data_IF_605195661003
#
_entry.id   IF_605195661003
#
_cell.length_a   1.000
_cell.length_b   1.000
_cell.length_c   1.000
_cell.angle_alpha   90.00
_cell.angle_beta   90.00
_cell.angle_gamma   90.00
#
_symmetry.space_group_name_H-M   'P 1'
#
loop_
_entity.id
_entity.type
_entity.pdbx_description
1 polymer ?
#
# COMPACT_ATOMS: atom_id res chain seq x y z
N UNK A 1 0.77 4.77 -20.07
CA UNK A 1 -0.14 4.48 -18.47
C UNK A 1 -0.29 5.67 -17.79
N UNK A 2 -1.28 5.99 -16.96
CA UNK A 2 -1.79 6.70 -16.54
C UNK A 2 -1.68 7.37 -15.21
N UNK A 3 -0.44 7.23 -15.05
CA UNK A 3 0.19 7.93 -13.47
C UNK A 3 0.13 9.56 -14.23
N UNK A 4 0.00 10.45 -12.75
CA UNK A 4 0.23 11.75 -12.49
C UNK A 4 2.01 11.83 -13.14
N UNK A 5 1.93 13.54 -13.36
CA UNK A 5 3.44 14.26 -13.12
C UNK A 5 3.89 14.29 -11.88
N UNK A 6 3.22 14.50 -10.78
CA UNK A 6 3.58 14.61 -9.34
C UNK A 6 3.94 12.85 -8.94
N UNK A 7 3.37 12.51 -8.97
CA UNK A 7 3.52 10.78 -8.30
C UNK A 7 5.03 10.17 -8.98
N UNK A 8 5.25 9.40 -7.94
CA UNK A 8 6.41 8.29 -8.32
C UNK A 8 6.35 7.50 -9.22
N UNK A 9 5.19 6.83 -9.40
CA UNK A 9 4.52 5.70 -10.51
C UNK A 9 4.83 6.18 -11.43
N UNK A 10 5.04 7.50 -12.15
CA UNK A 10 5.56 7.52 -13.82
C UNK A 10 7.05 7.77 -13.71
N UNK A 11 7.77 7.59 -12.86
CA UNK A 11 9.65 7.32 -13.12
C UNK A 11 9.06 5.47 -13.06
N UNK A 12 8.48 5.17 -11.89
CA UNK A 12 8.68 3.69 -11.72
C UNK A 12 8.05 2.78 -13.45
N UNK A 13 6.98 3.18 -13.84
CA UNK A 13 6.67 2.64 -14.94
C UNK A 13 7.72 3.21 -16.58
N UNK A 14 8.04 4.33 -16.20
CA UNK A 14 9.20 4.65 -17.33
C UNK A 14 10.25 4.00 -17.56
N UNK A 15 10.87 3.97 -16.45
CA UNK A 15 12.11 3.25 -15.83
C UNK A 15 11.77 1.88 -16.54
N UNK A 16 10.96 0.67 -16.02
CA UNK A 16 10.74 -0.45 -16.17
C UNK A 16 10.04 -0.63 -17.76
N UNK A 17 9.51 0.21 -18.38
CA UNK A 17 9.56 -0.38 -19.67
C UNK A 17 10.43 0.31 -20.65
N UNK A 18 11.21 1.28 -20.33
CA UNK A 18 12.16 1.61 -20.94
C UNK A 18 13.56 0.43 -21.01
N UNK A 19 13.44 0.11 -19.70
CA UNK A 19 14.35 -1.09 -19.36
C UNK A 19 13.98 -2.40 -20.22
N UNK A 20 13.21 -2.92 -20.42
CA UNK A 20 12.45 -4.35 -20.37
C UNK A 20 12.11 -4.11 -21.96
N UNK A 21 11.82 -2.92 -22.89
CA UNK A 21 10.83 -2.63 -23.92
C UNK A 21 11.35 -1.35 -24.23
N UNK A 22 12.85 -1.28 -24.94
CA UNK A 22 12.60 0.09 -25.01
C UNK A 22 12.37 0.65 -26.57
N UNK A 23 12.06 -0.18 -27.37
CA UNK A 23 11.60 0.62 -28.74
C UNK A 23 10.25 0.49 -28.87
N UNK A 24 9.30 0.39 -27.48
CA UNK A 24 8.13 1.05 -27.35
C UNK A 24 7.76 2.16 -27.05
N UNK A 25 6.81 2.61 -27.62
CA UNK A 25 6.31 4.56 -27.12
C UNK A 25 5.87 4.78 -26.28
N UNK A 26 5.94 5.20 -24.97
CA UNK A 26 5.42 5.75 -23.77
C UNK A 26 4.28 6.24 -23.87
N UNK A 27 3.25 6.32 -24.16
CA UNK A 27 1.75 7.07 -24.01
C UNK A 27 1.13 7.73 -22.55
N UNK A 28 1.46 8.82 -22.05
CA UNK A 28 1.15 9.19 -20.83
C UNK A 28 0.40 10.80 -20.89
N UNK A 29 -1.03 10.23 -21.12
CA UNK A 29 -2.28 11.65 -21.61
C UNK A 29 -2.35 11.90 -20.11
N UNK A 30 -2.73 11.43 -18.82
CA UNK A 30 -2.50 12.50 -17.75
C UNK A 30 -1.53 13.11 -17.32
N UNK A 31 -0.43 12.85 -17.23
CA UNK A 31 1.21 13.75 -17.27
C UNK A 31 1.01 14.67 -18.05
N UNK A 32 0.49 14.19 -20.05
CA UNK A 32 1.01 14.84 -21.08
C UNK A 32 0.07 16.09 -20.76
N UNK A 33 -1.59 15.89 -20.97
CA UNK A 33 -2.07 16.76 -21.26
C UNK A 33 -2.57 17.62 -19.91
N UNK A 34 -2.44 16.84 -18.90
CA UNK A 34 -2.81 17.48 -17.70
C UNK A 34 -4.43 17.34 -16.91
N UNK A 35 -5.08 16.18 -18.09
CA UNK A 35 -6.73 15.82 -17.26
C UNK A 35 -6.57 16.06 -15.97
N UNK A 36 -7.63 16.80 -15.73
CA UNK A 36 -8.09 17.18 -14.26
C UNK A 36 -9.51 16.11 -14.00
N UNK A 37 -9.49 15.86 -12.50
CA UNK A 37 -10.79 14.77 -12.51
C UNK A 37 -12.04 14.94 -12.89
N UNK A 38 -12.75 16.47 -12.80
CA UNK A 38 -13.76 17.13 -13.11
C UNK A 38 -13.32 16.92 -14.51
N UNK A 39 -12.77 17.24 -15.46
CA UNK A 39 -12.48 16.90 -16.64
C UNK A 39 -12.54 15.39 -17.32
N UNK A 40 -12.47 14.75 -17.06
CA UNK A 40 -12.09 12.94 -16.85
C UNK A 40 -13.70 12.95 -17.13
N UNK A 41 -14.39 12.95 -15.79
CA UNK A 41 -15.35 12.57 -15.44
C UNK A 41 -16.20 13.44 -16.26
N UNK A 42 -16.51 14.29 -16.92
CA UNK A 42 -17.50 15.02 -17.84
C UNK A 42 -17.15 14.38 -19.60
N UNK A 43 -15.96 14.38 -19.57
CA UNK A 43 -15.68 12.98 -21.07
C UNK A 43 -16.11 11.88 -20.60
N UNK A 44 -16.37 10.94 -19.60
CA UNK A 44 -16.79 10.22 -19.89
C UNK A 44 -18.34 10.34 -19.56
N UNK A 45 -18.42 10.79 -19.18
CA UNK A 45 -19.99 11.23 -18.79
C UNK A 45 -21.04 11.22 -20.26
N UNK A 46 -19.67 12.21 -21.29
CA UNK A 46 -20.48 12.50 -22.19
C UNK A 46 -20.42 11.12 -23.58
N UNK A 47 -19.71 9.86 -23.00
CA UNK A 47 -20.08 8.69 -23.35
C UNK A 47 -20.55 7.62 -22.88
N UNK A 48 -21.46 8.25 -21.90
CA UNK A 48 -22.52 7.43 -21.58
C UNK A 48 -21.54 6.30 -19.97
N UNK A 49 -20.85 7.06 -19.86
CA UNK A 49 -19.96 6.21 -18.57
C UNK A 49 -19.69 7.17 -17.09
N UNK A 50 -20.94 6.28 -16.54
CA UNK A 50 -21.52 7.28 -15.24
C UNK A 50 -20.56 6.89 -13.99
N UNK A 51 -19.68 8.18 -13.83
CA UNK A 51 -18.55 7.71 -12.49
C UNK A 51 -19.12 7.78 -11.01
N UNK A 52 -19.03 7.26 -10.19
CA UNK A 52 -19.58 7.42 -8.33
C UNK A 52 -18.88 8.37 -7.69
N UNK A 53 -19.87 9.59 -7.59
CA UNK A 53 -19.64 10.39 -6.70
C UNK A 53 -18.78 9.93 -5.94
N UNK A 54 -18.62 9.20 -4.72
CA UNK A 54 -18.32 8.55 -3.63
C UNK A 54 -16.80 8.28 -3.76
N UNK A 55 -15.83 8.41 -4.51
CA UNK A 55 -14.62 8.28 -5.01
C UNK A 55 -13.74 9.05 -5.09
N UNK A 56 -14.46 10.53 -5.15
CA UNK A 56 -13.43 11.44 -5.43
C UNK A 56 -12.80 12.40 -4.12
N UNK A 57 -12.65 11.43 -2.93
CA UNK A 57 -11.76 12.24 -1.95
C UNK A 57 -10.55 11.69 -1.19
N UNK A 58 -10.41 10.18 -1.44
CA UNK A 58 -9.20 9.83 -1.82
C UNK A 58 -8.66 9.10 -2.70
N UNK A 59 -7.30 8.95 -2.95
CA UNK A 59 -6.77 7.96 -3.94
C UNK A 59 -6.45 6.99 -3.15
N UNK A 60 -6.82 6.18 -3.15
CA UNK A 60 -6.52 4.54 -2.47
C UNK A 60 -5.79 3.82 -3.62
N UNK A 61 -4.69 3.18 -3.00
CA UNK A 61 -4.13 2.11 -3.93
C UNK A 61 -3.84 0.63 -2.88
N UNK A 62 -4.59 -0.03 -3.68
CA UNK A 62 -4.92 -1.72 -2.63
C UNK A 62 -4.20 -2.73 -3.37
N UNK A 63 -3.45 -3.46 -3.10
CA UNK A 63 -2.57 -4.45 -3.28
C UNK A 63 -2.53 -5.47 -2.00
N UNK A 64 -2.60 -7.09 -2.76
CA UNK A 64 -2.19 -7.79 -1.39
C UNK A 64 -1.46 -7.60 -0.33
N UNK A 65 -0.31 -6.81 -0.58
CA UNK A 65 1.15 -6.37 -0.09
C UNK A 65 0.57 -5.68 0.97
N UNK A 66 -0.42 -4.36 0.65
CA UNK A 66 -0.91 -2.95 1.61
C UNK A 66 -1.53 -2.49 0.65
N UNK A 67 -2.21 -1.55 1.19
CA UNK A 67 -3.25 -0.09 0.87
C UNK A 67 -2.21 0.88 1.50
N UNK A 68 -1.70 2.11 0.51
CA UNK A 68 -1.94 3.21 0.10
C UNK A 68 -3.19 4.18 0.32
N UNK A 69 -3.48 5.18 0.88
CA UNK A 69 -4.21 6.23 1.23
C UNK A 69 -3.66 7.76 1.09
N UNK A 70 -3.94 8.73 -0.18
CA UNK A 70 -3.62 9.77 -0.09
C UNK A 70 -4.75 10.93 -0.22
N UNK A 71 -4.36 12.28 -0.30
CA UNK A 71 -5.88 13.20 -0.46
C UNK A 71 -5.67 13.74 0.81
N UNK A 72 -6.77 14.63 1.08
CA UNK A 72 -7.70 15.18 2.22
C UNK A 72 -6.27 15.83 3.12
N UNK A 73 -6.92 15.37 4.54
CA UNK A 73 -5.74 15.32 5.74
C UNK A 73 -4.11 14.70 4.95
N UNK A 74 -3.92 14.06 4.29
CA UNK A 74 -2.40 13.87 3.90
C UNK A 74 -1.79 15.08 3.99
N UNK A 75 -2.38 16.05 3.20
CA UNK A 75 -1.72 17.58 2.64
C UNK A 75 -1.67 18.04 4.14
N UNK A 76 -2.20 18.02 5.23
CA UNK A 76 -2.09 18.86 6.57
C UNK A 76 -1.26 18.10 7.30
N UNK A 77 -0.22 18.17 7.97
CA UNK A 77 0.22 17.61 9.26
C UNK A 77 0.33 17.54 10.41
N UNK A 78 -0.76 18.61 10.32
CA UNK A 78 -1.81 18.35 11.94
C UNK A 78 -2.66 17.41 11.28
N UNK A 79 -3.49 16.43 10.89
CA UNK A 79 -4.73 15.78 10.71
C UNK A 79 -3.94 14.78 10.65
N UNK A 80 -4.45 13.38 10.69
CA UNK A 80 -5.12 12.38 10.33
C UNK A 80 -6.04 12.15 9.75
N UNK A 81 -6.16 10.66 9.01
CA UNK A 81 -7.16 9.87 8.09
C UNK A 81 -8.44 9.79 9.65
N UNK A 82 -9.78 10.20 9.20
CA UNK A 82 -10.54 10.01 10.00
C UNK A 82 -10.92 8.27 9.73
N UNK A 83 -11.65 7.66 11.07
CA UNK A 83 -11.43 6.20 10.91
C UNK A 83 -12.25 5.54 9.39
N UNK A 84 -13.42 6.11 9.20
CA UNK A 84 -14.11 5.56 8.26
C UNK A 84 -13.05 6.08 6.52
N UNK A 85 -11.77 6.42 6.93
CA UNK A 85 -10.92 6.17 5.78
C UNK A 85 -10.20 5.11 5.70
N UNK A 86 -9.65 4.44 6.38
CA UNK A 86 -9.08 3.13 6.45
C UNK A 86 -9.79 2.53 6.05
N UNK A 87 -9.07 1.28 4.85
CA UNK A 87 -9.67 0.27 4.36
C UNK A 87 -9.82 -0.95 4.88
N UNK A 88 -8.96 -1.07 5.74
CA UNK A 88 -7.97 -3.00 5.96
C UNK A 88 -8.19 -3.09 7.76
N UNK A 89 -7.75 -2.25 8.29
CA UNK A 89 -7.20 -2.01 9.64
C UNK A 89 -7.99 -1.46 10.77
N UNK A 90 -8.73 -2.07 11.62
CA UNK A 90 -9.52 -1.37 13.01
C UNK A 90 -8.85 -0.32 14.02
N UNK A 91 -9.54 0.81 14.15
CA UNK A 91 -9.14 1.68 15.36
C UNK A 91 -8.19 0.84 16.54
N UNK A 92 -7.43 1.14 16.86
CA UNK A 92 -6.69 0.44 18.49
C UNK A 92 -7.52 0.04 19.75
N UNK A 93 -8.66 1.05 19.80
CA UNK A 93 -9.66 1.05 20.64
C UNK A 93 -10.66 0.25 20.45
N UNK A 94 -11.23 -0.17 19.15
CA UNK A 94 -11.96 -1.01 18.65
C UNK A 94 -11.84 -2.37 18.84
N UNK A 95 -10.30 -2.11 18.28
CA UNK A 95 -9.52 -3.75 18.27
C UNK A 95 -10.18 -4.68 19.63
N UNK A 96 -10.01 -6.44 19.36
CA UNK A 96 -10.08 -6.77 20.46
C UNK A 96 -8.97 -6.99 21.94
N UNK A 97 -9.29 -6.67 22.99
CA UNK A 97 -8.44 -6.30 24.10
C UNK A 97 -7.21 -7.57 24.60
N UNK A 98 -8.19 -8.49 24.07
CA UNK A 98 -7.35 -9.87 23.90
C UNK A 98 -6.35 -9.90 22.96
N UNK A 99 -5.23 -10.30 23.08
CA UNK A 99 -3.83 -10.41 22.58
C UNK A 99 -4.10 -12.04 21.80
N UNK A 100 -3.74 -11.95 20.61
CA UNK A 100 -3.14 -13.82 20.03
C UNK A 100 -2.20 -13.93 19.49
N UNK A 101 -1.85 -14.61 19.97
CA UNK A 101 -0.23 -15.05 19.78
C UNK A 101 -0.15 -16.37 18.99
N UNK A 102 0.47 -16.16 17.45
CA UNK A 102 0.62 -16.62 16.54
C UNK A 102 1.93 -17.47 16.24
N UNK A 103 2.21 -18.62 15.77
CA UNK A 103 3.30 -18.87 15.27
C UNK A 103 3.80 -19.12 13.62
N UNK A 104 4.75 -18.35 13.58
CA UNK A 104 5.10 -18.28 11.93
C UNK A 104 6.07 -19.05 11.67
N UNK A 105 6.37 -20.36 10.39
CA UNK A 105 7.27 -20.97 10.44
C UNK A 105 7.93 -20.15 9.30
N UNK A 106 9.48 -20.44 9.16
CA UNK A 106 10.21 -19.95 8.08
C UNK A 106 11.02 -20.85 7.54
N UNK A 107 11.06 -20.75 6.00
CA UNK A 107 12.33 -21.86 5.61
C UNK A 107 13.07 -20.81 4.92
N UNK A 108 14.35 -20.88 4.64
CA UNK A 108 15.57 -20.27 4.25
C UNK A 108 15.06 -18.64 3.70
N UNK A 109 14.70 -17.71 5.16
CA UNK A 109 13.86 -16.74 5.04
C UNK A 109 12.41 -16.64 4.84
N UNK A 110 11.88 -17.46 3.83
CA UNK A 110 10.84 -17.42 3.22
C UNK A 110 9.68 -18.38 4.26
N UNK A 111 7.82 -17.18 4.53
CA UNK A 111 7.14 -17.58 5.38
C UNK A 111 6.58 -18.95 4.50
N UNK A 112 6.05 -20.00 5.42
CA UNK A 112 5.27 -21.26 5.04
C UNK A 112 4.72 -21.54 5.58
N UNK A 113 4.44 -21.64 6.71
CA UNK A 113 3.26 -21.52 7.94
C UNK A 113 2.81 -20.63 9.19
N UNK A 114 1.39 -20.62 9.71
CA UNK A 114 1.38 -20.27 10.58
C UNK A 114 0.68 -21.55 11.24
N UNK A 115 0.91 -21.27 12.62
CA UNK A 115 0.65 -22.35 13.64
C UNK A 115 0.40 -23.56 13.30
N UNK A 116 1.51 -23.78 12.18
CA UNK A 116 1.70 -24.88 11.89
C UNK A 116 0.64 -26.14 10.90
N UNK A 117 -0.19 -24.92 10.22
CA UNK A 117 -0.81 -25.21 9.28
C UNK A 117 -0.07 -24.28 7.75
N UNK A 118 0.65 -25.13 6.97
CA UNK A 118 1.22 -25.00 6.02
C UNK A 118 -0.01 -24.35 5.20
N UNK A 119 0.74 -23.18 4.19
CA UNK A 119 -0.02 -22.42 3.11
C UNK A 119 1.08 -21.59 2.33
N UNK A 120 0.47 -21.46 1.05
CA UNK A 120 0.79 -21.03 -0.01
C UNK A 120 1.44 -19.52 0.56
N UNK A 121 2.00 -18.94 -0.34
CA UNK A 121 2.31 -17.04 -0.11
C UNK A 121 1.17 -16.26 0.07
N UNK A 122 0.36 -16.60 -0.80
CA UNK A 122 -0.51 -15.24 -1.21
C UNK A 122 -1.69 -15.59 -0.05
N UNK A 123 -1.92 -16.85 0.26
CA UNK A 123 -3.03 -17.61 1.51
C UNK A 123 -2.29 -16.88 2.55
N UNK A 124 -1.14 -17.12 3.13
CA UNK A 124 -0.41 -16.91 4.55
C UNK A 124 -0.14 -15.14 4.34
N UNK A 125 0.25 -14.48 3.34
CA UNK A 125 0.00 -12.96 3.76
C UNK A 125 -1.44 -12.45 3.77
N UNK A 126 -2.70 -13.22 2.81
CA UNK A 126 -4.41 -13.16 3.25
C UNK A 126 -4.51 -13.26 4.72
N UNK A 127 -4.20 -14.12 5.43
CA UNK A 127 -4.41 -14.47 6.49
C UNK A 127 -3.97 -13.74 7.46
N UNK A 128 -2.83 -13.43 7.47
CA UNK A 128 -2.10 -12.26 8.08
C UNK A 128 -2.68 -10.72 8.05
N UNK A 129 -2.88 -10.25 6.72
CA UNK A 129 -3.68 -8.92 6.60
C UNK A 129 -5.05 -9.45 7.30
N UNK A 130 -5.33 -9.74 7.34
CA UNK A 130 -6.60 -10.05 8.32
C UNK A 130 -6.85 -10.38 9.30
N UNK A 131 -5.95 -11.15 9.96
CA UNK A 131 -5.68 -11.16 11.60
C UNK A 131 -5.13 -9.68 12.02
N UNK A 132 -3.84 -9.72 11.47
CA UNK A 132 -3.27 -8.04 11.55
C UNK A 132 -4.42 -6.62 11.78
N UNK A 133 -4.95 -6.71 10.62
CA UNK A 133 -6.28 -5.50 10.42
C UNK A 133 -6.68 -5.93 11.70
N UNK A 134 -7.69 -6.98 12.01
CA UNK A 134 -8.46 -6.60 12.90
C UNK A 134 -7.85 -6.39 14.00
N UNK A 135 -6.87 -6.53 14.47
CA UNK A 135 -5.86 -6.27 15.87
C UNK A 135 -5.51 -4.42 15.63
N UNK A 136 -5.25 -3.54 14.52
CA UNK A 136 -4.94 -2.44 14.03
C UNK A 136 -3.61 -2.77 14.16
N UNK A 137 -2.76 -3.51 13.37
CA UNK A 137 -1.50 -3.67 13.25
C UNK A 137 -0.94 -3.38 12.22
N UNK A 138 -0.21 -2.55 11.97
CA UNK A 138 0.65 -2.25 10.48
C UNK A 138 -0.31 -1.12 9.54
N UNK A 139 -0.66 -0.15 10.51
CA UNK A 139 -1.10 1.16 9.86
C UNK A 139 -0.94 2.34 10.69
N UNK A 140 -0.80 3.26 9.81
CA UNK A 140 0.12 4.37 10.20
C UNK A 140 0.48 5.63 8.85
N UNK A 141 1.18 6.89 9.37
CA UNK A 141 0.99 7.98 8.19
C UNK A 141 2.66 7.93 7.89
N UNK A 142 3.08 7.86 7.05
CA UNK A 142 4.79 8.51 6.26
C UNK A 142 4.69 9.92 5.78
N UNK A 143 6.07 10.27 5.95
CA UNK A 143 6.46 11.59 5.36
C UNK A 143 7.90 11.05 4.74
N UNK A 144 8.03 11.43 3.52
CA UNK A 144 9.14 11.18 2.87
C UNK A 144 9.36 11.67 1.68
N UNK A 145 10.79 11.45 1.43
CA UNK A 145 11.33 12.72 -0.11
C UNK A 145 10.29 11.28 -1.08
N UNK A 146 10.29 12.25 -2.60
CA UNK A 146 9.57 11.79 -3.62
C UNK A 146 11.13 11.69 -4.59
N UNK A 147 10.75 11.27 -5.54
CA UNK A 147 11.99 11.08 -6.69
C UNK A 147 12.04 12.05 -7.24
N UNK A 148 10.77 13.09 -7.11
CA UNK A 148 11.24 14.08 -8.17
C UNK A 148 11.47 15.27 -7.06
N UNK A 149 11.94 15.41 -5.78
CA UNK A 149 12.67 15.93 -4.86
C UNK A 149 11.81 16.66 -4.06
N UNK A 150 10.21 16.46 -3.75
CA UNK A 150 9.47 17.04 -3.14
C UNK A 150 9.03 15.92 -1.86
N UNK A 151 8.71 16.52 -0.78
CA UNK A 151 8.08 15.98 0.15
C UNK A 151 6.83 15.27 0.26
N UNK A 152 6.19 13.89 -0.15
CA UNK A 152 4.86 13.38 -0.36
C UNK A 152 5.05 12.92 1.16
N UNK A 153 3.11 12.96 1.92
CA UNK A 153 2.94 12.34 3.69
C UNK A 153 1.85 11.76 2.23
N UNK A 154 1.40 10.48 2.97
CA UNK A 154 0.53 9.32 2.60
C UNK A 154 0.33 8.52 3.93
N UNK A 155 -0.78 7.63 4.33
CA UNK A 155 -1.52 6.78 4.63
C UNK A 155 -1.16 5.71 3.96
N UNK A 156 -0.82 4.69 5.23
CA UNK A 156 -0.53 3.11 4.63
C UNK A 156 -0.92 2.25 5.97
N UNK A 157 -1.48 0.98 5.05
CA UNK A 157 -1.68 -0.11 6.00
C UNK A 157 -1.12 -1.57 5.44
N UNK A 158 -0.48 -2.15 5.96
CA UNK A 158 0.36 -3.41 5.98
C UNK A 158 0.62 -3.88 6.69
N UNK A 159 -0.50 -4.82 7.28
CA UNK A 159 -0.47 -5.69 8.47
C UNK A 159 0.58 -7.04 8.37
N UNK A 160 0.26 -7.79 7.44
CA UNK A 160 1.17 -9.14 7.06
C UNK A 160 2.64 -8.44 7.20
N UNK A 161 2.77 -7.15 6.30
CA UNK A 161 4.21 -6.71 6.38
C UNK A 161 4.61 -6.27 7.29
N UNK A 162 4.00 -5.73 8.04
CA UNK A 162 4.56 -5.51 9.90
C UNK A 162 4.82 -6.81 10.42
N UNK A 163 3.80 -7.71 10.59
CA UNK A 163 4.06 -9.65 11.48
C UNK A 163 4.97 -9.33 10.82
N UNK A 164 5.42 -10.09 9.40
CA UNK A 164 6.18 -10.83 8.88
C UNK A 164 7.85 -9.89 8.56
N UNK A 165 7.95 -8.76 8.60
CA UNK A 165 9.21 -8.21 8.95
C UNK A 165 9.80 -7.93 10.02
N UNK A 166 9.09 -7.87 11.40
CA UNK A 166 9.25 -8.02 12.72
C UNK A 166 9.56 -9.53 12.94
N UNK A 167 9.08 -10.33 12.71
CA UNK A 167 8.85 -12.00 13.02
C UNK A 167 10.76 -12.64 12.31
N UNK A 168 10.65 -11.76 11.27
CA UNK A 168 11.70 -12.77 10.47
C UNK A 168 12.87 -11.74 10.75
N UNK A 169 13.32 -10.17 10.93
CA UNK A 169 13.98 -9.92 11.83
C UNK A 169 14.41 -10.63 13.65
N UNK A 170 13.59 -11.06 13.94
CA UNK A 170 13.87 -11.85 15.56
C UNK A 170 14.28 -12.89 14.76
N UNK A 171 14.14 -13.38 14.15
CA UNK A 171 14.59 -15.34 13.57
C UNK A 171 16.17 -14.69 12.76
N UNK A 172 16.13 -13.91 12.13
CA UNK A 172 17.97 -13.02 11.95
C UNK A 172 18.61 -12.85 12.95
N UNK A 173 18.27 -12.48 14.19
CA UNK A 173 19.23 -12.55 15.21
C UNK A 173 19.16 -13.88 16.09
N UNK A 174 18.70 -14.78 15.63
CA UNK A 174 19.07 -15.89 15.74
C UNK A 174 19.87 -16.82 15.23
N UNK A 175 19.46 -17.12 13.84
CA UNK A 175 20.14 -16.87 13.13
C UNK A 175 21.59 -17.07 12.67
N UNK A 176 21.80 -15.49 12.11
CA UNK A 176 22.77 -15.35 11.82
C UNK A 176 24.07 -14.64 13.13
N UNK A 177 25.22 -14.19 12.58
CA UNK A 177 26.25 -14.33 13.38
C UNK A 177 26.43 -12.56 13.44
N UNK A 178 26.86 -12.04 14.63
CA UNK A 178 27.36 -10.45 14.36
C UNK A 178 27.87 -10.18 13.18
N UNK A 179 28.82 -10.87 12.49
CA UNK A 179 29.19 -10.27 11.04
C UNK A 179 28.44 -10.16 9.76
N UNK A 180 27.17 -10.34 9.74
CA UNK A 180 26.75 -10.71 9.13
C UNK A 180 25.74 -9.82 8.65
#
# INVERSE_FOLDING_TARGET
HGSTGAGNDQIRFDVAIRALCPDLEIITPIRDEGWSRPASAAWLAERGVLIPTSTTEYSVNEGLWGVTIGGKETHDPWQTLPEGAWAWTRAADEAPAAGVEIVVAFERGVPTAIDGAAMDGVALVRALNELGGAHGVGRGMHVGDTILGIKGRVAFEAPAAAILLDAHRELEKMVLSRWQ
#
